data_IF_611119587434
#
_entry.id   IF_611119587434
#
_cell.length_a   1.000
_cell.length_b   1.000
_cell.length_c   1.000
_cell.angle_alpha   90.00
_cell.angle_beta   90.00
_cell.angle_gamma   90.00
#
_symmetry.space_group_name_H-M   'P 1'
#
loop_
_entity.id
_entity.type
_entity.pdbx_description
1 polymer ?
#
# COMPACT_ATOMS: atom_id res chain seq x y z
N UNK A 1 28.62 56.30 -47.65
CA UNK A 1 29.54 56.50 -47.35
C UNK A 1 28.50 56.35 -45.25
N UNK A 2 29.81 55.91 -44.79
CA UNK A 2 29.78 55.56 -43.58
C UNK A 2 28.98 54.15 -43.08
N UNK A 3 29.00 53.11 -42.82
CA UNK A 3 30.42 52.58 -42.10
C UNK A 3 29.18 51.34 -41.13
N UNK A 4 29.51 50.21 -41.21
CA UNK A 4 29.35 48.95 -40.24
C UNK A 4 28.78 49.89 -38.80
N UNK A 5 28.40 49.42 -37.54
CA UNK A 5 29.09 49.04 -36.00
C UNK A 5 28.67 47.51 -35.71
N UNK A 6 29.22 46.58 -35.26
CA UNK A 6 29.35 45.41 -34.69
C UNK A 6 29.91 45.61 -33.70
N UNK A 7 28.23 44.94 -32.57
CA UNK A 7 28.59 44.60 -30.85
C UNK A 7 27.49 43.56 -31.29
N UNK A 8 28.01 41.98 -31.14
CA UNK A 8 28.46 41.37 -30.18
C UNK A 8 26.87 41.10 -28.48
N UNK A 9 26.19 40.62 -28.72
CA UNK A 9 25.67 40.07 -27.44
C UNK A 9 25.78 38.68 -27.55
N UNK A 10 26.13 37.94 -26.63
CA UNK A 10 26.28 36.53 -26.41
C UNK A 10 25.40 36.30 -25.16
N UNK A 11 24.72 34.92 -25.66
CA UNK A 11 24.16 34.18 -24.26
C UNK A 11 23.20 34.88 -23.16
N UNK A 12 22.43 33.89 -23.46
CA UNK A 12 21.88 33.37 -21.98
C UNK A 12 20.38 33.16 -22.52
N UNK A 13 20.53 31.72 -22.91
CA UNK A 13 19.51 30.94 -23.49
C UNK A 13 19.23 30.17 -21.81
N UNK A 14 17.77 30.51 -21.44
CA UNK A 14 17.16 29.93 -20.68
C UNK A 14 17.16 28.52 -20.74
N UNK A 15 17.53 27.73 -19.86
CA UNK A 15 17.43 26.20 -20.02
C UNK A 15 16.03 25.90 -19.38
N UNK A 16 14.97 25.95 -20.21
CA UNK A 16 13.55 25.58 -20.11
C UNK A 16 13.52 24.05 -19.60
N UNK A 17 13.65 24.26 -18.16
CA UNK A 17 13.21 22.84 -17.68
C UNK A 17 11.83 22.29 -17.63
N UNK A 18 11.50 21.96 -18.26
CA UNK A 18 10.15 20.98 -18.78
C UNK A 18 9.90 20.19 -17.60
N UNK A 19 9.67 20.51 -16.49
CA UNK A 19 8.83 19.28 -15.20
C UNK A 19 8.03 18.60 -16.17
N UNK A 20 7.82 17.41 -16.04
CA UNK A 20 6.55 16.42 -16.12
C UNK A 20 5.80 16.62 -14.76
N UNK A 21 5.33 17.37 -14.64
CA UNK A 21 4.14 17.48 -13.88
C UNK A 21 3.23 16.60 -14.22
N UNK A 22 2.70 15.36 -14.05
CA UNK A 22 1.74 14.69 -13.75
C UNK A 22 2.02 13.25 -12.85
N UNK A 23 2.03 13.65 -11.74
CA UNK A 23 1.54 12.47 -10.90
C UNK A 23 0.20 13.07 -9.45
N UNK A 24 -1.29 12.74 -10.44
CA UNK A 24 -2.15 12.89 -9.64
C UNK A 24 -2.81 11.88 -9.28
N UNK A 25 -2.78 10.70 -8.73
CA UNK A 25 -3.57 9.59 -8.41
C UNK A 25 -3.77 9.48 -6.49
N UNK A 26 -3.29 10.29 -6.07
CA UNK A 26 -3.30 10.42 -4.84
C UNK A 26 -4.30 10.70 -4.25
N UNK A 27 -5.58 10.48 -4.46
CA UNK A 27 -6.83 10.88 -3.66
C UNK A 27 -7.43 9.67 -3.93
N UNK A 28 -7.76 9.00 -2.89
CA UNK A 28 -9.42 8.69 -2.39
C UNK A 28 -8.94 7.96 -0.48
N UNK A 29 -7.97 8.78 -0.06
CA UNK A 29 -8.17 8.24 1.23
C UNK A 29 -9.75 8.78 1.82
N UNK A 30 -10.59 7.77 1.74
CA UNK A 30 -11.92 7.59 2.09
C UNK A 30 -11.59 7.07 3.54
N UNK A 31 -11.82 7.85 4.61
CA UNK A 31 -11.64 6.97 5.89
C UNK A 31 -12.25 5.68 5.91
N UNK A 32 -11.59 4.87 5.15
CA UNK A 32 -11.61 3.19 5.05
C UNK A 32 -10.97 3.18 6.75
N UNK A 33 -11.90 2.37 7.79
CA UNK A 33 -11.29 2.21 9.23
C UNK A 33 -10.04 0.91 9.14
N UNK A 34 -9.54 0.39 7.96
CA UNK A 34 -8.80 -0.38 7.57
C UNK A 34 -7.97 -0.07 6.42
N UNK A 35 -6.19 0.01 6.49
CA UNK A 35 -5.65 0.27 5.19
C UNK A 35 -5.93 -0.67 3.90
N UNK A 36 -5.94 0.02 2.97
CA UNK A 36 -5.90 -0.79 1.41
C UNK A 36 -4.81 0.40 1.25
N UNK A 37 -4.19 -0.69 0.02
CA UNK A 37 -3.33 -0.11 -1.19
C UNK A 37 -3.69 -0.67 -2.47
N UNK A 38 -4.14 0.49 -3.59
CA UNK A 38 -4.42 0.11 -4.68
C UNK A 38 -3.42 0.60 -5.67
N UNK A 39 -2.67 0.34 -6.72
CA UNK A 39 -2.19 0.93 -7.44
C UNK A 39 -2.35 0.43 -9.12
N UNK A 40 -1.63 1.11 -10.03
CA UNK A 40 -1.71 0.11 -11.07
C UNK A 40 -0.56 0.66 -11.94
N UNK A 41 0.40 -0.05 -13.07
CA UNK A 41 1.54 0.13 -13.72
C UNK A 41 1.75 -0.53 -14.88
N UNK A 42 2.27 0.29 -16.13
CA UNK A 42 2.44 -0.46 -16.99
C UNK A 42 4.03 -1.46 -17.10
N UNK A 43 3.26 -2.41 -18.19
CA UNK A 43 5.38 -3.12 -17.66
C UNK A 43 5.34 -4.14 -19.74
N UNK A 44 6.52 -3.74 -19.87
CA UNK A 44 6.54 -3.75 -21.28
C UNK A 44 6.64 -5.37 -21.59
N UNK A 45 6.16 -6.38 -20.64
CA UNK A 45 6.44 -7.47 -20.27
C UNK A 45 4.77 -8.27 -21.09
N UNK A 46 5.18 -9.39 -21.85
CA UNK A 46 3.64 -9.91 -22.27
C UNK A 46 2.95 -10.58 -21.08
N UNK A 47 1.49 -10.95 -20.46
CA UNK A 47 1.05 -11.55 -19.72
C UNK A 47 1.76 -13.18 -19.71
N UNK A 48 2.12 -13.78 -20.45
CA UNK A 48 2.51 -15.05 -19.91
C UNK A 48 4.07 -14.71 -19.74
N UNK A 49 4.87 -14.02 -20.34
CA UNK A 49 5.75 -13.39 -19.41
C UNK A 49 5.81 -12.90 -17.89
N UNK A 50 5.05 -12.37 -17.68
CA UNK A 50 4.80 -11.97 -16.37
C UNK A 50 4.10 -13.13 -15.50
N UNK A 51 3.35 -13.66 -15.65
CA UNK A 51 3.14 -15.17 -15.10
C UNK A 51 4.10 -15.91 -15.22
N UNK A 52 4.75 -15.93 -15.95
CA UNK A 52 6.64 -17.18 -16.03
C UNK A 52 7.02 -16.70 -15.03
N UNK A 53 7.50 -15.41 -14.72
CA UNK A 53 8.58 -14.97 -13.86
C UNK A 53 7.63 -14.66 -12.55
N UNK A 54 6.37 -14.10 -12.67
CA UNK A 54 5.46 -14.76 -11.09
C UNK A 54 5.81 -15.90 -10.47
N UNK A 55 5.22 -16.92 -11.09
CA UNK A 55 5.59 -18.48 -10.84
C UNK A 55 6.85 -18.52 -10.43
N UNK A 56 8.22 -18.56 -10.74
CA UNK A 56 9.34 -18.86 -10.87
C UNK A 56 9.84 -18.08 -9.14
N UNK A 57 9.07 -17.03 -8.96
CA UNK A 57 9.60 -16.28 -7.60
C UNK A 57 8.42 -16.60 -6.41
N UNK A 58 6.94 -17.99 -6.67
CA UNK A 58 5.96 -17.75 -5.96
C UNK A 58 6.13 -19.05 -5.58
N UNK A 59 5.88 -19.48 -4.35
CA UNK A 59 5.51 -20.80 -3.89
C UNK A 59 4.39 -21.38 -4.00
N UNK A 60 3.36 -21.93 -4.14
CA UNK A 60 2.15 -22.67 -3.68
C UNK A 60 1.52 -22.85 -2.20
N UNK A 61 0.37 -21.87 -1.72
CA UNK A 61 0.36 -22.23 -0.72
C UNK A 61 0.23 -23.88 0.11
N UNK A 62 1.85 -23.82 1.10
CA UNK A 62 2.30 -25.03 1.38
C UNK A 62 1.00 -25.52 2.66
N UNK A 63 1.03 -26.66 2.34
CA UNK A 63 0.44 -27.46 3.83
C UNK A 63 1.31 -28.38 4.41
N UNK A 64 2.32 -27.77 4.16
CA UNK A 64 3.96 -28.78 4.60
C UNK A 64 4.84 -28.07 5.71
N UNK A 65 4.60 -28.27 6.80
CA UNK A 65 5.44 -27.79 8.37
C UNK A 65 6.70 -27.22 7.46
N UNK A 66 7.68 -28.04 7.18
CA UNK A 66 9.03 -28.52 7.30
C UNK A 66 9.91 -28.41 6.10
N UNK A 67 9.34 -27.83 5.11
CA UNK A 67 10.66 -27.20 3.89
C UNK A 67 10.66 -25.80 3.61
N UNK A 68 11.71 -25.30 3.98
CA UNK A 68 12.91 -23.87 3.69
C UNK A 68 12.32 -23.61 2.47
N UNK A 69 11.59 -22.04 2.04
CA UNK A 69 11.71 -22.04 0.73
C UNK A 69 12.37 -21.05 0.44
N UNK A 70 13.02 -20.75 -0.30
CA UNK A 70 13.85 -19.42 -0.81
C UNK A 70 12.82 -18.70 -1.83
N UNK A 71 11.50 -18.41 -1.82
CA UNK A 71 10.84 -17.65 -2.91
C UNK A 71 10.61 -16.76 -2.15
N UNK A 72 9.95 -15.81 -2.69
CA UNK A 72 10.08 -14.19 -2.06
C UNK A 72 8.52 -14.07 -1.82
N UNK A 73 7.65 -14.71 -2.72
CA UNK A 73 6.09 -14.72 -2.34
C UNK A 73 5.68 -16.35 -2.11
N UNK A 74 4.49 -16.28 -1.75
CA UNK A 74 3.43 -17.56 -1.41
C UNK A 74 1.96 -17.00 -1.91
N UNK A 75 1.48 -18.14 -2.96
CA UNK A 75 0.06 -17.75 -2.91
C UNK A 75 0.00 -18.67 -4.79
N UNK A 76 -0.90 -18.06 -4.87
CA UNK A 76 -1.60 -18.73 -6.67
C UNK A 76 -1.46 -17.63 -7.88
N UNK A 77 -0.86 -18.35 -8.77
CA UNK A 77 -0.50 -17.31 -10.09
C UNK A 77 -1.00 -18.21 -10.85
N UNK A 78 -2.12 -17.31 -11.95
CA UNK A 78 -2.90 -17.97 -13.19
C UNK A 78 -2.35 -16.76 -14.11
N UNK A 79 -2.77 -16.59 -15.82
CA UNK A 79 -2.24 -15.82 -16.71
C UNK A 79 -2.82 -14.76 -16.36
N UNK A 80 -4.27 -14.25 -15.86
CA UNK A 80 -4.34 -13.21 -15.91
C UNK A 80 -4.65 -12.82 -14.62
N UNK A 81 -4.50 -13.15 -13.58
CA UNK A 81 -4.36 -12.76 -12.43
C UNK A 81 -3.74 -13.20 -10.92
N UNK A 82 -3.18 -12.88 -10.09
CA UNK A 82 -2.08 -13.42 -8.96
C UNK A 82 -2.69 -13.22 -7.78
N UNK A 83 -2.88 -13.85 -6.96
CA UNK A 83 -2.99 -14.03 -5.18
C UNK A 83 -1.84 -14.25 -4.64
N UNK A 84 -0.89 -13.29 -4.10
CA UNK A 84 0.36 -13.68 -2.81
C UNK A 84 0.50 -12.84 -1.80
N UNK A 85 1.30 -13.10 -1.15
CA UNK A 85 1.85 -12.78 0.23
C UNK A 85 3.29 -12.95 0.20
N UNK A 86 3.83 -11.82 0.33
CA UNK A 86 5.07 -11.47 0.63
C UNK A 86 5.64 -12.81 1.74
N UNK A 87 6.59 -13.56 1.47
CA UNK A 87 7.27 -14.78 2.27
C UNK A 87 8.37 -13.78 2.98
N UNK A 88 7.62 -14.00 4.28
CA UNK A 88 8.60 -13.02 5.92
C UNK A 88 9.13 -13.78 6.35
N UNK A 89 10.27 -13.93 7.08
CA UNK A 89 10.75 -14.93 8.28
C UNK A 89 10.24 -14.66 9.62
N UNK A 90 9.14 -13.73 9.72
CA UNK A 90 8.81 -13.41 11.19
C UNK A 90 7.04 -13.52 10.99
N UNK A 91 6.28 -13.59 11.86
CA UNK A 91 4.72 -13.57 12.00
C UNK A 91 4.45 -12.32 12.24
N UNK A 92 3.74 -11.99 11.14
CA UNK A 92 2.94 -10.68 10.94
C UNK A 92 1.81 -11.04 10.39
N UNK A 93 0.30 -10.70 11.04
CA UNK A 93 -0.83 -10.62 10.84
C UNK A 93 -1.73 -9.50 10.25
N UNK A 94 -0.79 -8.45 10.01
CA UNK A 94 -1.28 -7.62 9.30
C UNK A 94 -0.64 -7.43 7.53
N UNK A 95 -0.13 -8.66 7.69
CA UNK A 95 0.66 -8.72 6.08
C UNK A 95 -0.51 -8.33 4.66
N UNK A 96 0.34 -7.74 3.95
CA UNK A 96 -1.21 -7.24 2.73
C UNK A 96 -1.39 -8.79 2.15
N UNK A 97 -2.86 -8.96 1.44
CA UNK A 97 -2.81 -9.96 0.53
C UNK A 97 -3.32 -9.43 -0.46
N UNK A 98 -2.04 -9.52 -1.59
CA UNK A 98 -2.08 -8.66 -2.80
C UNK A 98 -2.72 -9.90 -4.09
N UNK A 99 -3.38 -8.66 -4.46
CA UNK A 99 -4.61 -9.45 -5.47
C UNK A 99 -3.95 -8.52 -6.61
N UNK A 100 -3.63 -9.23 -8.17
CA UNK A 100 -3.13 -8.44 -9.13
C UNK A 100 -3.84 -9.00 -10.35
N UNK A 101 -3.97 -8.11 -11.04
CA UNK A 101 -4.76 -8.46 -12.24
C UNK A 101 -3.84 -7.89 -13.42
N UNK A 102 -3.81 -8.72 -14.29
CA UNK A 102 -2.72 -8.46 -15.29
C UNK A 102 -4.08 -8.61 -16.90
N UNK A 103 -3.85 -7.00 -17.67
CA UNK A 103 -4.37 -6.33 -18.97
C UNK A 103 -3.79 -6.54 -19.64
N UNK A 104 -4.04 -7.36 -21.01
CA UNK A 104 -2.94 -6.71 -21.95
C UNK A 104 -2.75 -5.38 -22.46
N UNK A 105 -1.69 -4.60 -22.91
CA UNK A 105 -2.01 -2.92 -23.36
C UNK A 105 -0.93 -2.59 -24.48
N UNK A 106 -1.35 -2.74 -25.81
CA UNK A 106 -0.18 -2.42 -26.95
C UNK A 106 0.89 -3.72 -26.64
N UNK A 107 2.13 -3.74 -27.07
CA UNK A 107 2.64 -4.51 -26.92
C UNK A 107 3.29 -4.95 -25.15
N UNK A 108 2.46 -4.68 -24.57
CA UNK A 108 3.05 -5.09 -23.17
C UNK A 108 2.01 -5.50 -22.65
N UNK A 109 2.14 -4.95 -21.23
CA UNK A 109 0.83 -5.52 -20.09
C UNK A 109 0.45 -3.98 -19.19
N UNK A 110 -0.44 -3.75 -18.64
CA UNK A 110 -1.01 -3.14 -17.52
C UNK A 110 -1.05 -3.78 -16.35
N UNK A 111 -0.87 -3.82 -15.36
CA UNK A 111 -0.75 -4.76 -13.78
C UNK A 111 -1.58 -3.53 -12.89
N UNK A 112 -2.64 -4.31 -12.91
CA UNK A 112 -3.63 -3.88 -11.38
C UNK A 112 -3.39 -3.96 -10.26
N UNK A 113 -2.50 -3.54 -9.26
CA UNK A 113 -2.36 -4.56 -7.86
C UNK A 113 -3.33 -3.63 -6.88
N UNK A 114 -4.21 -4.66 -5.69
CA UNK A 114 -5.25 -4.37 -4.80
C UNK A 114 -4.51 -4.73 -3.57
N UNK A 115 -3.72 -4.34 -2.56
CA UNK A 115 -3.85 -4.59 -1.34
C UNK A 115 -4.36 -4.69 -0.15
N UNK A 116 -4.60 -5.71 0.49
CA UNK A 116 -5.73 -5.49 1.34
C UNK A 116 -5.19 -6.61 2.66
N UNK A 117 -5.95 -5.94 4.32
CA UNK A 117 -5.62 -7.07 4.96
C UNK A 117 -6.05 -8.66 4.81
N UNK A 118 -5.79 -9.23 5.57
CA UNK A 118 -6.79 -10.87 5.64
C UNK A 118 -7.84 -10.26 6.63
N UNK A 119 -8.96 -10.88 5.56
CA UNK A 119 -10.44 -10.83 6.06
C UNK A 119 -10.51 -11.10 7.64
N UNK A 120 -10.03 -12.22 8.28
CA UNK A 120 -10.37 -12.52 9.72
C UNK A 120 -9.75 -11.35 10.18
N UNK A 121 -8.29 -11.04 9.91
CA UNK A 121 -7.66 -9.78 10.98
C UNK A 121 -8.33 -8.33 10.54
N UNK A 122 -8.63 -8.20 9.53
CA UNK A 122 -9.88 -6.92 9.36
C UNK A 122 -11.35 -7.21 10.12
N UNK A 123 -11.63 -8.20 10.46
CA UNK A 123 -12.72 -8.54 11.20
C UNK A 123 -12.64 -7.94 12.53
N UNK A 124 -11.10 -8.84 13.32
CA UNK A 124 -10.42 -8.46 14.37
C UNK A 124 -10.12 -7.51 15.02
N UNK A 125 -9.80 -6.83 13.79
CA UNK A 125 -9.41 -4.98 14.19
C UNK A 125 -10.93 -4.35 14.27
N UNK A 126 -11.94 -4.50 13.46
CA UNK A 126 -13.09 -3.90 12.73
C UNK A 126 -13.40 -4.07 14.85
N UNK A 127 -13.92 -5.46 15.16
CA UNK A 127 -14.28 -5.74 16.81
C UNK A 127 -13.54 -4.45 17.42
N UNK A 128 -11.86 -5.08 17.56
CA UNK A 128 -11.50 -3.77 18.74
C UNK A 128 -11.36 -2.79 18.63
N UNK A 129 -11.34 -2.33 17.46
CA UNK A 129 -11.91 -0.65 17.40
C UNK A 129 -13.25 -0.11 17.54
N UNK A 130 -14.31 -0.75 17.43
CA UNK A 130 -15.46 -0.61 17.76
C UNK A 130 -15.65 -0.85 19.46
N UNK A 131 -14.77 -1.30 20.02
CA UNK A 131 -15.19 -1.41 21.25
C UNK A 131 -14.75 -0.23 21.67
N UNK A 132 -13.27 -0.09 21.50
CA UNK A 132 -12.51 1.21 21.61
C UNK A 132 -13.53 2.52 21.68
N UNK A 133 -13.58 2.45 20.55
CA UNK A 133 -14.63 3.81 20.42
C UNK A 133 -16.33 3.39 21.34
N UNK A 134 -16.62 2.17 21.44
CA UNK A 134 -17.68 2.24 22.73
C UNK A 134 -17.40 2.87 23.95
N UNK A 135 -15.94 2.55 24.55
CA UNK A 135 -15.74 3.07 25.86
C UNK A 135 -15.66 4.73 25.48
N UNK A 136 -14.92 5.31 24.60
CA UNK A 136 -15.25 6.36 24.50
C UNK A 136 -16.29 7.41 24.57
N UNK A 137 -16.80 7.00 23.66
CA UNK A 137 -18.80 7.17 23.62
C UNK A 137 -19.09 7.57 25.06
N UNK A 138 -18.90 6.34 25.87
CA UNK A 138 -19.95 5.93 27.53
C UNK A 138 -19.03 6.75 28.25
N UNK A 139 -17.47 7.30 28.07
CA UNK A 139 -16.62 8.00 28.73
C UNK A 139 -17.13 9.78 28.29
N UNK A 140 -17.94 9.80 26.93
CA UNK A 140 -18.06 11.06 26.92
C UNK A 140 -19.09 11.35 27.38
N UNK A 141 -20.16 10.40 27.33
CA UNK A 141 -21.53 10.65 28.13
C UNK A 141 -21.14 11.12 29.61
N UNK A 142 -20.66 10.30 30.23
CA UNK A 142 -20.13 10.20 31.56
C UNK A 142 -19.51 11.41 32.08
N UNK A 143 -18.74 12.04 30.65
CA UNK A 143 -17.98 13.45 31.02
C UNK A 143 -19.27 14.91 31.27
N UNK A 144 -20.27 14.48 30.75
CA UNK A 144 -21.50 15.14 30.31
C UNK A 144 -22.11 15.43 31.46
N UNK A 145 -22.03 14.31 31.92
CA UNK A 145 -23.08 13.88 33.36
C UNK A 145 -22.63 14.15 34.39
N UNK A 146 -21.70 13.61 34.78
CA UNK A 146 -20.63 13.36 36.07
C UNK A 146 -19.20 14.80 36.32
N UNK A 147 -18.98 15.60 35.29
CA UNK A 147 -17.78 16.19 34.81
C UNK A 147 -16.54 15.60 33.80
N UNK A 148 -15.91 16.30 33.51
CA UNK A 148 -15.14 15.71 32.68
C UNK A 148 -13.78 15.31 33.14
N UNK A 149 -13.57 15.39 34.29
CA UNK A 149 -12.57 15.46 35.42
C UNK A 149 -12.40 14.12 35.67
N UNK A 150 -13.80 13.44 36.19
CA UNK A 150 -14.36 11.96 36.41
C UNK A 150 -14.38 11.25 35.33
N UNK A 151 -14.53 11.48 33.89
CA UNK A 151 -14.69 10.45 32.94
C UNK A 151 -12.78 10.69 32.53
N UNK A 152 -12.12 11.16 32.74
CA UNK A 152 -10.83 11.40 32.55
C UNK A 152 -9.78 9.90 32.61
N UNK A 153 -10.23 8.92 33.52
CA UNK A 153 -9.58 7.56 33.38
C UNK A 153 -10.48 7.03 32.37
N UNK A 154 -11.24 6.97 31.82
CA UNK A 154 -12.06 6.60 31.03
C UNK A 154 -11.79 7.21 29.73
N UNK A 155 -12.15 8.33 29.36
CA UNK A 155 -11.41 9.00 27.94
C UNK A 155 -10.42 8.56 27.44
N UNK A 156 -9.54 9.21 28.67
CA UNK A 156 -8.08 8.88 28.55
C UNK A 156 -7.00 7.74 27.93
N UNK A 157 -7.40 6.76 28.44
CA UNK A 157 -6.98 5.13 27.94
C UNK A 157 -7.90 4.84 26.88
N UNK A 158 -8.85 5.27 26.23
CA UNK A 158 -10.09 4.96 25.27
C UNK A 158 -9.39 5.31 23.96
N UNK A 159 -9.18 6.80 24.07
CA UNK A 159 -8.72 7.29 22.72
C UNK A 159 -6.72 7.08 22.51
N UNK A 160 -6.32 7.37 23.72
CA UNK A 160 -4.86 6.57 23.82
C UNK A 160 -4.95 5.34 22.86
N UNK A 161 -5.50 3.98 23.28
CA UNK A 161 -5.29 2.86 22.68
C UNK A 161 -6.39 2.71 21.90
N UNK A 162 -7.43 3.90 21.23
CA UNK A 162 -7.75 3.67 19.88
C UNK A 162 -7.05 4.55 18.87
N UNK A 163 -5.97 5.56 19.00
CA UNK A 163 -4.48 5.86 18.40
C UNK A 163 -3.52 5.05 18.00
N UNK A 164 -3.29 4.61 19.39
CA UNK A 164 -2.36 3.02 19.47
C UNK A 164 -2.63 2.63 18.26
N UNK A 165 -4.00 1.87 18.39
CA UNK A 165 -4.18 0.55 17.45
C UNK A 165 -3.99 1.13 16.12
N UNK A 166 -4.93 2.08 15.97
CA UNK A 166 -4.54 2.65 14.66
C UNK A 166 -3.36 3.22 14.14
N UNK A 167 -2.07 3.26 14.89
CA UNK A 167 -1.17 3.80 14.52
C UNK A 167 -0.56 2.00 13.82
N UNK A 168 -0.57 1.25 14.66
CA UNK A 168 -0.21 -0.01 14.66
C UNK A 168 -0.50 -0.89 13.78
N UNK A 169 -1.85 -0.84 13.66
CA UNK A 169 -2.60 -1.45 12.04
C UNK A 169 -1.92 -0.72 10.59
N UNK A 170 -1.89 0.61 10.94
CA UNK A 170 -1.48 1.45 9.59
C UNK A 170 -0.42 1.02 8.93
N UNK A 171 1.06 1.04 10.31
CA UNK A 171 2.17 0.49 10.21
C UNK A 171 2.13 -0.44 9.63
N UNK A 172 1.81 -2.06 10.40
CA UNK A 172 2.15 -3.07 10.03
C UNK A 172 1.42 -3.27 8.87
N UNK A 173 0.72 -2.84 7.97
CA UNK A 173 0.14 -3.20 6.74
C UNK A 173 1.20 -2.43 6.03
N UNK A 174 1.27 -0.79 6.19
CA UNK A 174 1.46 -0.09 5.08
C UNK A 174 3.42 -0.21 4.93
N UNK A 175 3.66 -0.84 5.42
CA UNK A 175 5.66 -0.80 5.56
C UNK A 175 5.88 -2.00 4.60
N UNK A 176 5.32 -3.20 4.96
CA UNK A 176 5.36 -4.04 4.19
C UNK A 176 4.49 -4.29 2.64
N UNK A 177 3.21 -3.36 2.58
CA UNK A 177 3.02 -3.03 1.50
C UNK A 177 3.49 -2.52 0.30
N UNK A 178 4.25 -1.22 0.89
CA UNK A 178 5.23 -0.56 0.31
C UNK A 178 6.44 -1.24 -0.62
N UNK A 179 6.88 -2.38 0.15
CA UNK A 179 8.12 -2.98 0.18
C UNK A 179 7.92 -4.58 -0.92
N UNK A 180 6.78 -4.77 -0.95
CA UNK A 180 5.95 -6.03 -1.99
C UNK A 180 5.71 -5.18 -3.39
N UNK A 181 5.19 -4.25 -3.08
CA UNK A 181 5.19 -3.20 -4.27
C UNK A 181 6.01 -2.93 -5.06
N UNK A 182 7.36 -2.40 -4.64
CA UNK A 182 8.58 -2.06 -5.02
C UNK A 182 9.21 -3.39 -5.61
N UNK A 183 8.96 -4.13 -5.13
CA UNK A 183 9.55 -5.54 -5.51
C UNK A 183 8.64 -6.26 -6.31
N UNK A 184 7.50 -6.19 -6.89
CA UNK A 184 6.68 -6.54 -7.85
C UNK A 184 7.40 -5.46 -8.97
N UNK A 185 7.05 -4.19 -9.02
CA UNK A 185 7.68 -3.28 -9.87
C UNK A 185 8.95 -3.99 -10.35
N UNK A 186 9.76 -3.96 -9.86
CA UNK A 186 11.35 -4.22 -9.90
C UNK A 186 11.42 -5.82 -10.89
N UNK A 187 10.44 -6.81 -10.69
CA UNK A 187 9.89 -7.70 -11.26
C UNK A 187 9.60 -7.81 -12.60
N UNK A 188 8.74 -7.04 -12.94
CA UNK A 188 7.91 -6.91 -13.67
C UNK A 188 8.23 -5.12 -14.50
N UNK A 189 9.19 -4.78 -14.11
CA UNK A 189 9.20 -3.53 -15.40
C UNK A 189 9.74 -4.43 -16.98
#
# INVERSE_FOLDING_TARGET
>A
MKIKKIQSQVCVRTVSTSLPHTMPCRNEEIMVLLPSFNDSFPSSKTPEEICSVLQAVTSPPKLRLFQPCNEEFIGKVTPSRFRVVSNISYRNSFLPCIHGSIHPAGNGSEIKIKMRLHPAVAVFCSIWLGFMAFFFLCGLLFAFADGFLQALPLLGPSLGMFTFAQVLIRLGFLIPARKARQRLRELLS
#
